data_IF_052631308981
#
_entry.id   IF_052631308981
#
_cell.length_a   1.000
_cell.length_b   1.000
_cell.length_c   1.000
_cell.angle_alpha   90.00
_cell.angle_beta   90.00
_cell.angle_gamma   90.00
#
_symmetry.space_group_name_H-M   'P 1'
#
loop_
_entity.id
_entity.type
_entity.pdbx_description
1 polymer ?
#
# COMPACT_ATOMS: atom_id res chain seq x y z
N UNK A 1 -55.16 25.24 22.57
CA UNK A 1 -54.07 24.52 21.38
C UNK A 1 -52.70 24.73 22.23
N UNK A 2 -52.25 24.56 22.88
CA UNK A 2 -50.43 24.71 23.19
C UNK A 2 -49.35 23.90 22.74
N UNK A 3 -48.59 24.63 21.87
CA UNK A 3 -48.03 24.19 21.09
C UNK A 3 -46.41 23.25 22.00
N UNK A 4 -46.33 22.02 22.26
CA UNK A 4 -45.66 21.36 23.46
C UNK A 4 -44.32 20.93 21.93
N UNK A 5 -43.10 22.14 22.34
CA UNK A 5 -41.89 22.10 21.72
C UNK A 5 -41.03 21.00 22.46
N UNK A 6 -40.98 19.83 21.21
CA UNK A 6 -39.83 18.80 22.40
C UNK A 6 -39.21 19.04 21.86
N UNK A 7 -38.06 19.46 23.25
CA UNK A 7 -36.58 19.87 23.56
C UNK A 7 -36.08 18.04 22.98
N UNK A 8 -35.47 18.10 21.76
CA UNK A 8 -34.28 17.22 21.31
C UNK A 8 -33.19 17.49 22.06
N UNK A 9 -32.75 16.25 22.52
CA UNK A 9 -30.92 16.39 23.15
C UNK A 9 -30.53 16.75 22.04
N UNK A 10 -29.16 17.58 22.14
CA UNK A 10 -28.16 18.20 21.42
C UNK A 10 -27.33 17.11 20.98
N UNK A 11 -27.31 17.21 19.25
CA UNK A 11 -26.44 15.77 19.02
C UNK A 11 -24.68 16.18 19.30
N UNK A 12 -24.11 15.14 19.88
CA UNK A 12 -22.94 15.20 20.32
C UNK A 12 -22.25 15.69 19.62
N UNK A 13 -21.16 16.53 20.11
CA UNK A 13 -20.26 17.42 19.28
C UNK A 13 -19.05 16.40 18.44
N UNK A 14 -18.56 17.12 17.30
CA UNK A 14 -17.87 15.88 16.48
C UNK A 14 -16.98 15.93 17.29
N UNK A 15 -16.22 14.71 17.06
CA UNK A 15 -15.01 14.58 18.13
C UNK A 15 -14.17 14.83 18.00
N UNK A 16 -13.32 15.86 18.59
CA UNK A 16 -12.14 16.96 17.75
C UNK A 16 -10.67 15.88 18.11
N UNK A 17 -9.92 16.17 16.58
CA UNK A 17 -9.22 15.38 15.83
C UNK A 17 -8.04 16.08 16.88
N UNK A 18 -7.78 14.89 17.68
CA UNK A 18 -5.96 15.07 18.53
C UNK A 18 -5.35 15.65 17.68
N UNK A 19 -4.97 16.78 17.12
CA UNK A 19 -3.81 17.24 16.61
C UNK A 19 -2.71 16.88 17.12
N UNK A 20 -1.85 15.64 17.29
CA UNK A 20 -0.47 15.47 17.47
C UNK A 20 0.58 16.60 16.62
N UNK A 21 1.05 17.12 17.92
CA UNK A 21 2.00 18.44 16.94
C UNK A 21 3.42 17.64 18.23
N UNK A 22 3.50 16.77 17.52
CA UNK A 22 5.12 16.17 17.92
C UNK A 22 6.36 16.79 17.60
N UNK A 23 7.65 16.96 17.70
CA UNK A 23 8.43 17.09 16.70
C UNK A 23 9.13 15.39 16.67
N UNK A 24 9.04 15.19 15.63
CA UNK A 24 9.23 14.03 15.24
C UNK A 24 11.14 13.94 15.63
N UNK A 25 11.39 13.19 15.94
CA UNK A 25 12.78 12.44 16.16
C UNK A 25 13.36 11.74 15.07
N UNK A 26 13.92 11.71 14.03
CA UNK A 26 14.27 10.70 13.37
C UNK A 26 15.52 10.06 14.14
N UNK A 27 15.20 8.67 14.24
CA UNK A 27 16.27 7.82 15.33
C UNK A 27 16.65 6.85 14.06
N UNK A 28 18.11 6.32 14.45
CA UNK A 28 18.87 5.20 13.71
C UNK A 28 18.02 4.01 13.47
N UNK A 29 16.93 4.03 14.43
CA UNK A 29 15.83 2.48 14.70
C UNK A 29 14.94 3.19 13.48
N UNK A 30 14.46 3.62 13.17
CA UNK A 30 13.25 4.24 12.30
C UNK A 30 14.19 4.17 10.35
N UNK A 31 15.30 4.83 10.19
CA UNK A 31 16.24 4.30 9.28
C UNK A 31 16.20 3.08 8.81
N UNK A 32 16.94 2.33 9.65
CA UNK A 32 16.86 0.70 9.76
C UNK A 32 15.84 0.03 9.34
N UNK A 33 14.66 0.24 10.41
CA UNK A 33 13.56 -0.44 10.03
C UNK A 33 12.90 -0.19 8.59
N UNK A 34 13.02 1.07 8.30
CA UNK A 34 12.52 1.43 6.74
C UNK A 34 13.10 1.16 5.45
N UNK A 35 14.75 0.90 5.71
CA UNK A 35 15.87 0.26 4.76
C UNK A 35 15.38 -1.30 4.77
N UNK A 36 15.41 -1.93 5.73
CA UNK A 36 15.07 -3.21 5.65
C UNK A 36 13.87 -3.69 4.73
N UNK A 37 12.75 -2.76 5.37
CA UNK A 37 11.25 -2.71 4.88
C UNK A 37 11.36 -2.36 3.01
N UNK A 38 11.87 -1.35 2.50
CA UNK A 38 12.31 -1.64 1.59
C UNK A 38 12.76 -2.06 0.71
N UNK A 39 14.24 -2.31 1.16
CA UNK A 39 14.91 -3.83 0.50
C UNK A 39 13.84 -5.13 0.17
N UNK A 40 13.26 -5.62 1.40
CA UNK A 40 12.55 -6.66 1.06
C UNK A 40 11.47 -6.26 -0.13
N UNK A 41 10.74 -5.14 0.30
CA UNK A 41 9.67 -5.02 -0.87
C UNK A 41 10.78 -5.08 -2.10
N UNK A 42 11.07 -4.97 -2.59
CA UNK A 42 12.13 -4.98 -3.84
C UNK A 42 12.58 -6.11 -3.98
N UNK A 43 12.62 -7.01 -3.38
CA UNK A 43 12.40 -8.95 -3.37
C UNK A 43 11.43 -9.34 -3.77
N UNK A 44 9.98 -8.92 -2.62
CA UNK A 44 9.09 -9.39 -3.40
C UNK A 44 7.85 -9.03 -4.34
N UNK A 45 8.63 -7.71 -4.63
CA UNK A 45 8.17 -6.94 -6.32
C UNK A 45 8.64 -7.97 -7.52
N UNK A 46 10.14 -8.16 -7.26
CA UNK A 46 10.40 -9.12 -8.10
C UNK A 46 9.95 -10.41 -8.45
N UNK A 47 10.18 -11.55 -7.51
CA UNK A 47 9.23 -12.60 -7.58
C UNK A 47 8.16 -12.81 -7.88
N UNK A 48 6.89 -11.18 -7.89
CA UNK A 48 5.95 -11.12 -8.15
C UNK A 48 6.28 -11.05 -9.79
N UNK A 49 6.64 -10.01 -10.57
CA UNK A 49 6.91 -9.19 -11.48
C UNK A 49 7.38 -11.04 -12.58
N UNK A 50 8.27 -11.72 -11.80
CA UNK A 50 8.38 -13.11 -12.38
C UNK A 50 8.06 -13.96 -12.49
N UNK A 51 6.51 -14.37 -11.02
CA UNK A 51 5.48 -14.60 -11.54
C UNK A 51 4.28 -14.70 -12.49
N UNK A 52 4.53 -13.68 -12.84
CA UNK A 52 3.54 -13.41 -14.06
C UNK A 52 3.95 -13.70 -15.41
N UNK A 53 5.74 -13.83 -15.57
CA UNK A 53 6.04 -14.01 -16.88
C UNK A 53 5.34 -15.20 -16.91
N UNK A 54 5.29 -15.49 -18.60
CA UNK A 54 5.44 -16.48 -19.34
C UNK A 54 3.91 -17.17 -19.32
N UNK A 55 3.22 -16.47 -18.45
CA UNK A 55 1.22 -16.98 -18.67
C UNK A 55 0.76 -17.10 -20.28
N UNK A 56 1.69 -16.44 -20.84
CA UNK A 56 0.73 -16.65 -22.43
C UNK A 56 1.65 -18.52 -22.38
N UNK A 57 2.70 -18.75 -22.20
CA UNK A 57 2.79 -19.74 -22.55
C UNK A 57 2.39 -21.39 -21.50
N UNK A 58 1.45 -20.90 -20.80
CA UNK A 58 0.79 -22.01 -19.87
C UNK A 58 1.56 -21.90 -17.77
N UNK A 59 1.93 -20.63 -17.99
CA UNK A 59 2.75 -20.13 -16.36
C UNK A 59 2.76 -21.64 -15.35
N UNK A 60 3.36 -21.16 -14.65
CA UNK A 60 3.47 -22.01 -13.54
C UNK A 60 2.29 -22.63 -12.74
N UNK A 61 1.56 -23.95 -12.30
CA UNK A 61 0.61 -24.38 -11.71
C UNK A 61 0.40 -23.55 -10.96
N UNK A 62 1.35 -23.16 -9.77
CA UNK A 62 0.93 -22.44 -8.60
C UNK A 62 0.84 -21.57 -8.36
N UNK A 63 1.97 -20.76 -9.55
CA UNK A 63 1.45 -18.90 -9.73
C UNK A 63 -0.14 -18.98 -10.19
N UNK A 64 -0.88 -19.79 -10.83
CA UNK A 64 -1.76 -19.97 -11.32
C UNK A 64 -2.92 -19.90 -10.93
N UNK A 65 -2.57 -20.83 -9.54
CA UNK A 65 -3.94 -21.07 -8.58
C UNK A 65 -3.64 -20.33 -7.50
N UNK A 66 -2.55 -19.65 -7.03
CA UNK A 66 -2.04 -18.42 -5.96
C UNK A 66 -2.87 -17.52 -6.50
N UNK A 67 -2.40 -16.83 -7.72
CA UNK A 67 -3.91 -15.55 -8.14
C UNK A 67 -4.74 -15.89 -8.07
N UNK A 68 -5.78 -17.39 -8.78
CA UNK A 68 -7.02 -17.23 -8.71
C UNK A 68 -7.33 -17.64 -7.26
N UNK A 69 -7.27 -18.17 -6.14
CA UNK A 69 -7.11 -18.31 -4.91
C UNK A 69 -7.00 -16.77 -4.14
N UNK A 70 -6.20 -15.59 -4.38
CA UNK A 70 -6.46 -14.06 -3.89
C UNK A 70 -7.64 -13.81 -4.52
N UNK A 71 -7.56 -13.63 -5.92
CA UNK A 71 -8.49 -12.80 -6.49
C UNK A 71 -9.79 -13.23 -6.63
N UNK A 72 -10.25 -14.27 -6.86
CA UNK A 72 -11.44 -15.59 -7.17
C UNK A 72 -11.24 -15.22 -9.07
N UNK A 73 -10.61 -14.85 -9.46
CA UNK A 73 -10.68 -14.88 -11.37
C UNK A 73 -9.64 -15.30 -11.68
N UNK A 74 -9.65 -15.85 -13.55
CA UNK A 74 -9.02 -15.91 -13.96
C UNK A 74 -7.86 -15.17 -14.70
N UNK A 75 -6.71 -15.27 -14.49
CA UNK A 75 -5.83 -14.59 -14.85
C UNK A 75 -6.46 -14.12 -16.19
N UNK A 76 -6.87 -14.85 -17.49
CA UNK A 76 -7.61 -14.88 -19.04
C UNK A 76 -8.73 -13.90 -18.88
N UNK A 77 -9.47 -13.57 -17.79
CA UNK A 77 -10.67 -13.19 -17.81
C UNK A 77 -10.68 -11.46 -17.82
N UNK A 78 -11.38 -10.96 -18.81
CA UNK A 78 -11.33 -9.48 -18.85
C UNK A 78 -12.40 -8.93 -18.15
N UNK A 79 -11.69 -7.57 -17.45
CA UNK A 79 -12.42 -6.53 -16.38
C UNK A 79 -11.97 -5.75 -16.83
N UNK A 80 -13.25 -4.78 -16.77
CA UNK A 80 -13.82 -3.65 -17.11
C UNK A 80 -15.23 -3.57 -17.47
N UNK A 81 -15.83 -2.38 -17.78
CA UNK A 81 -17.00 -2.36 -18.14
C UNK A 81 -16.81 -1.82 -19.93
N UNK A 82 -16.17 -1.20 -20.10
CA UNK A 82 -15.84 -1.01 -21.35
C UNK A 82 -15.35 -1.85 -22.41
N UNK A 83 -15.45 -1.80 -23.56
CA UNK A 83 -14.95 -3.14 -24.32
C UNK A 83 -13.30 -2.35 -24.65
N UNK A 84 -13.55 -0.84 -24.81
CA UNK A 84 -12.25 0.07 -25.47
C UNK A 84 -10.92 -0.77 -24.15
N UNK A 85 -11.66 -0.30 -22.46
CA UNK A 85 -10.45 -0.74 -21.59
C UNK A 85 -10.30 -1.80 -21.15
N UNK A 86 -11.19 -2.51 -21.61
CA UNK A 86 -11.29 -4.04 -20.62
C UNK A 86 -9.62 -4.54 -20.80
N UNK A 87 -9.31 -5.06 -19.79
CA UNK A 87 -7.77 -5.78 -20.02
C UNK A 87 -8.09 -7.19 -18.91
N UNK A 88 -7.58 -8.13 -19.38
CA UNK A 88 -7.25 -9.49 -18.74
C UNK A 88 -6.65 -8.87 -17.12
N UNK A 89 -7.45 -9.29 -16.04
CA UNK A 89 -7.04 -9.41 -14.90
C UNK A 89 -5.23 -10.02 -14.66
N UNK A 90 -4.39 -10.94 -15.30
CA UNK A 90 -2.96 -10.52 -15.74
C UNK A 90 -2.64 -9.70 -15.87
N UNK A 91 -3.10 -8.56 -16.70
CA UNK A 91 -2.37 -7.82 -17.55
C UNK A 91 -2.36 -6.28 -16.45
N UNK A 92 -3.29 -6.47 -15.51
CA UNK A 92 -3.96 -5.36 -14.63
C UNK A 92 -2.94 -5.41 -13.71
N UNK A 93 -2.58 -6.69 -13.05
CA UNK A 93 -1.68 -7.03 -12.16
C UNK A 93 -0.39 -6.72 -12.15
N UNK A 94 0.15 -6.88 -14.08
CA UNK A 94 1.50 -6.61 -14.28
C UNK A 94 1.95 -5.23 -14.66
N UNK A 95 0.59 -4.33 -14.74
CA UNK A 95 0.42 -3.08 -14.98
C UNK A 95 0.80 -2.51 -13.53
N UNK A 96 0.21 -3.17 -12.47
CA UNK A 96 -0.02 -2.62 -10.67
C UNK A 96 1.83 -2.77 -10.31
N UNK A 97 1.74 -4.44 -10.53
CA UNK A 97 3.52 -4.50 -9.74
C UNK A 97 4.59 -3.56 -10.49
N UNK A 98 4.60 -3.13 -11.68
CA UNK A 98 5.14 -2.30 -12.62
C UNK A 98 5.35 -0.24 -12.11
N UNK A 99 3.56 -0.62 -11.95
CA UNK A 99 3.59 0.63 -11.35
C UNK A 99 3.91 1.15 -9.92
N UNK A 100 4.03 0.16 -8.90
CA UNK A 100 5.01 0.02 -7.51
C UNK A 100 6.06 -0.17 -7.62
N UNK A 101 6.74 -0.95 -8.43
CA UNK A 101 7.97 -1.11 -8.71
C UNK A 101 8.26 0.55 -9.13
N UNK A 102 8.04 1.21 -9.90
CA UNK A 102 8.05 2.79 -10.29
C UNK A 102 8.14 3.44 -9.48
N UNK A 103 7.20 3.63 -7.79
CA UNK A 103 7.02 4.69 -6.84
C UNK A 103 8.31 3.42 -6.18
N UNK A 104 7.99 2.66 -5.59
CA UNK A 104 9.78 1.68 -4.96
C UNK A 104 10.77 2.62 -4.89
N UNK A 105 11.07 2.54 -6.50
CA UNK A 105 12.16 2.72 -6.62
C UNK A 105 12.22 4.43 -6.54
N UNK A 106 11.75 5.19 -6.52
CA UNK A 106 11.46 6.70 -6.35
C UNK A 106 11.66 6.64 -4.17
N UNK A 107 11.35 6.08 -4.04
CA UNK A 107 11.63 6.04 -2.30
C UNK A 107 12.21 6.90 -1.74
N UNK A 108 13.99 6.47 -1.87
CA UNK A 108 15.39 6.67 -2.23
C UNK A 108 15.92 7.00 -3.17
N UNK A 109 16.41 7.94 -3.69
CA UNK A 109 16.60 9.39 -4.22
C UNK A 109 17.28 10.58 -3.83
N UNK A 110 18.40 11.00 -4.72
CA UNK A 110 19.14 12.52 -4.24
C UNK A 110 17.92 13.31 -4.75
N UNK A 111 17.73 14.23 -3.90
CA UNK A 111 16.83 15.49 -3.60
C UNK A 111 17.59 16.54 -4.68
N UNK A 112 17.49 17.93 -4.57
CA UNK A 112 17.13 18.93 -5.46
C UNK A 112 18.63 19.28 -5.32
N UNK A 113 19.13 19.35 -3.79
CA UNK A 113 21.02 19.70 -3.25
C UNK A 113 21.65 18.41 -3.34
N UNK A 114 21.03 17.02 -4.56
CA UNK A 114 21.95 16.24 -4.33
C UNK A 114 22.16 15.31 -3.19
N UNK A 115 21.78 15.49 -2.20
CA UNK A 115 21.41 15.10 -0.85
C UNK A 115 20.27 13.51 -0.86
N UNK A 116 21.07 12.17 -0.51
CA UNK A 116 20.60 10.99 -0.95
C UNK A 116 19.34 10.93 0.25
N UNK A 117 18.19 11.00 -0.14
CA UNK A 117 16.81 11.32 0.69
C UNK A 117 16.04 9.60 0.92
N UNK A 118 15.28 9.61 2.26
CA UNK A 118 14.52 9.00 2.01
C UNK A 118 13.38 9.47 2.26
N UNK A 119 12.22 9.01 1.51
CA UNK A 119 10.97 9.46 1.05
C UNK A 119 9.66 9.20 2.03
N UNK A 120 9.87 8.06 2.45
CA UNK A 120 8.88 7.68 3.93
C UNK A 120 8.98 8.37 5.12
N UNK A 121 7.73 9.06 5.41
CA UNK A 121 7.93 9.75 6.79
C UNK A 121 7.87 9.59 7.75
N UNK A 122 8.29 9.69 8.69
CA UNK A 122 8.56 9.10 10.03
C UNK A 122 7.14 9.96 10.72
N UNK A 123 5.99 8.65 11.09
CA UNK A 123 5.24 9.57 11.99
C UNK A 123 4.79 8.46 13.34
N UNK A 124 5.92 7.60 13.40
CA UNK A 124 5.85 6.76 14.52
C UNK A 124 5.35 7.40 15.62
N UNK A 125 5.52 8.49 16.48
CA UNK A 125 5.42 8.87 17.58
C UNK A 125 3.92 9.24 17.76
N UNK A 126 3.20 9.52 16.68
CA UNK A 126 1.98 10.21 17.10
C UNK A 126 0.91 9.14 16.61
N UNK A 127 0.77 8.32 14.93
CA UNK A 127 0.50 7.58 14.41
C UNK A 127 -0.10 6.20 15.08
N UNK A 128 -1.25 6.51 15.21
CA UNK A 128 -2.58 5.32 15.93
C UNK A 128 -2.86 4.47 14.64
N UNK A 129 -1.87 4.20 13.45
CA UNK A 129 -2.47 3.73 12.68
C UNK A 129 -0.79 2.58 12.16
N UNK A 130 -1.14 2.01 10.76
CA UNK A 130 -0.23 1.22 10.25
C UNK A 130 0.86 2.33 8.87
N UNK A 131 0.39 2.64 8.28
CA UNK A 131 0.80 3.45 7.26
C UNK A 131 -0.52 4.26 6.77
N UNK A 132 -0.47 4.99 6.22
CA UNK A 132 -1.06 5.83 4.92
C UNK A 132 -0.63 6.73 4.03
N UNK A 133 -1.57 6.74 2.79
CA UNK A 133 -0.86 8.25 1.79
C UNK A 133 -2.05 8.93 1.25
N UNK A 134 -1.45 9.67 0.94
CA UNK A 134 -2.14 11.33 0.17
C UNK A 134 -2.39 10.72 -1.21
N UNK A 135 -3.78 10.21 -1.62
CA UNK A 135 -4.25 8.94 -3.04
C UNK A 135 -4.21 10.19 -4.27
N UNK A 136 -4.74 11.63 -4.12
CA UNK A 136 -4.52 12.13 -5.17
C UNK A 136 -3.59 13.49 -5.70
N UNK A 137 -2.92 13.62 -4.06
CA UNK A 137 -1.76 14.91 -4.49
C UNK A 137 -0.76 14.95 -3.96
N UNK A 138 0.12 13.47 -4.38
CA UNK A 138 1.57 13.85 -4.20
C UNK A 138 2.44 13.47 -5.21
N UNK A 139 3.22 14.45 -5.54
CA UNK A 139 4.08 14.13 -6.75
C UNK A 139 5.52 13.54 -6.32
N UNK A 140 5.70 13.30 -4.71
CA UNK A 140 6.88 13.03 -3.97
C UNK A 140 6.62 11.52 -3.39
N UNK A 141 5.44 10.66 -4.16
CA UNK A 141 4.81 9.64 -2.85
C UNK A 141 5.09 9.28 -1.58
N UNK A 142 4.88 10.70 -1.19
CA UNK A 142 4.95 10.44 0.75
C UNK A 142 3.86 8.78 0.92
N UNK A 143 5.29 8.62 1.94
CA UNK A 143 3.97 7.45 2.74
C UNK A 143 4.04 7.45 4.11
N UNK A 144 2.93 8.04 5.01
CA UNK A 144 3.47 8.19 6.46
C UNK A 144 3.87 6.94 7.30
N UNK A 145 4.83 6.71 8.15
CA UNK A 145 5.10 5.13 8.54
C UNK A 145 4.33 5.62 9.94
N UNK A 146 3.84 4.60 10.89
CA UNK A 146 2.99 5.13 11.65
C UNK A 146 3.18 3.71 12.68
N UNK A 147 2.83 4.37 14.33
CA UNK A 147 3.44 3.29 15.45
C UNK A 147 2.97 2.02 15.28
N UNK A 148 1.87 1.62 14.65
CA UNK A 148 1.53 0.10 14.30
C UNK A 148 2.37 -0.35 13.30
N UNK A 149 3.57 0.23 12.22
CA UNK A 149 4.63 -0.44 11.34
C UNK A 149 5.46 -1.07 11.82
N UNK A 150 6.00 -0.46 12.87
CA UNK A 150 7.40 -1.27 13.54
C UNK A 150 6.95 -2.80 14.58
N UNK A 151 5.51 -3.04 15.08
CA UNK A 151 5.12 -4.12 14.84
C UNK A 151 4.62 -4.90 14.31
N UNK A 152 4.70 -4.59 12.98
CA UNK A 152 4.51 -5.74 11.80
C UNK A 152 5.82 -6.82 11.47
N UNK A 153 5.56 -7.73 11.25
CA UNK A 153 6.78 -8.58 10.31
C UNK A 153 7.21 -8.05 9.61
N UNK A 154 8.53 -8.20 8.83
CA UNK A 154 9.09 -7.85 7.92
C UNK A 154 7.97 -8.15 7.04
N UNK A 155 7.75 -9.12 6.34
CA UNK A 155 7.34 -10.52 5.02
C UNK A 155 6.02 -11.13 5.35
N UNK A 156 5.24 -11.53 4.70
CA UNK A 156 4.60 -12.74 4.55
C UNK A 156 3.14 -12.02 4.95
N UNK A 157 2.27 -12.73 5.86
CA UNK A 157 1.06 -12.17 6.10
C UNK A 157 1.02 -10.16 6.94
N UNK A 158 -0.06 -9.81 6.47
CA UNK A 158 0.09 -8.49 7.16
C UNK A 158 1.14 -7.77 7.51
N UNK A 159 2.36 -7.53 6.85
CA UNK A 159 3.91 -7.20 7.21
C UNK A 159 3.96 -6.15 6.56
N UNK A 160 4.98 -5.40 7.02
CA UNK A 160 5.69 -4.61 6.15
C UNK A 160 5.74 -4.48 5.30
N UNK A 161 5.93 -5.17 4.64
CA UNK A 161 5.88 -5.34 2.84
C UNK A 161 5.03 -5.14 2.31
N UNK A 162 3.67 -5.93 2.82
CA UNK A 162 2.52 -5.90 2.64
C UNK A 162 1.88 -4.51 2.31
N UNK A 163 1.71 -4.07 3.18
CA UNK A 163 1.42 -2.70 4.23
C UNK A 163 2.05 -1.56 3.27
N UNK A 164 3.53 -1.21 2.21
CA UNK A 164 3.81 -0.79 1.28
C UNK A 164 3.36 -1.52 0.03
N UNK A 165 3.23 -2.38 -0.23
CA UNK A 165 2.58 -2.52 -1.71
C UNK A 165 0.99 -1.88 -1.48
N UNK A 166 -0.03 -2.19 -0.65
CA UNK A 166 -0.97 -1.74 -0.12
C UNK A 166 -0.85 -0.02 -0.15
N UNK A 167 -0.14 0.14 0.31
CA UNK A 167 0.00 1.99 0.01
C UNK A 167 0.26 2.19 -0.98
N UNK A 168 1.18 2.06 -1.37
CA UNK A 168 1.61 2.09 -3.01
C UNK A 168 0.59 2.11 -3.88
N UNK A 169 -0.38 0.76 -3.49
CA UNK A 169 -1.48 0.58 -4.83
C UNK A 169 -2.33 1.97 -4.99
N UNK A 170 -2.86 2.47 -3.75
CA UNK A 170 -3.98 3.49 -3.73
C UNK A 170 -3.62 5.02 -4.48
N UNK A 171 -2.36 5.09 -4.98
CA UNK A 171 -1.84 6.47 -5.97
C UNK A 171 -2.54 6.26 -6.86
N UNK A 172 -3.43 7.33 -7.74
CA UNK A 172 -4.01 7.34 -8.77
C UNK A 172 -2.87 7.36 -9.89
N UNK A 173 -4.04 6.35 -10.51
CA UNK A 173 -2.67 6.10 -11.94
C UNK A 173 -3.14 7.13 -12.76
N UNK A 174 -1.36 8.26 -13.16
CA UNK A 174 -1.24 9.08 -13.71
C UNK A 174 -0.39 8.75 -14.99
N UNK A 175 -0.28 9.86 -15.88
CA UNK A 175 0.36 9.73 -17.42
C UNK A 175 -0.26 9.74 -18.38
N UNK A 176 -0.43 10.44 -19.52
CA UNK A 176 -0.94 9.97 -20.78
C UNK A 176 0.15 9.14 -21.54
N UNK A 177 -0.23 8.17 -21.93
CA UNK A 177 0.96 6.80 -22.16
C UNK A 177 1.52 6.48 -20.76
N UNK A 178 2.02 6.81 -19.65
CA UNK A 178 2.86 6.67 -18.56
C UNK A 178 2.37 5.83 -17.64
N UNK A 179 3.69 5.48 -17.02
CA UNK A 179 3.63 4.55 -15.80
C UNK A 179 4.00 5.07 -14.90
N UNK A 180 2.70 6.34 -14.49
CA UNK A 180 2.70 7.36 -13.43
C UNK A 180 2.15 6.95 -12.12
N UNK A 181 1.96 6.98 -10.66
CA UNK A 181 0.70 6.54 -9.88
C UNK A 181 1.06 5.13 -9.45
N UNK A 182 0.02 4.88 -8.81
CA UNK A 182 -0.13 3.25 -8.16
C UNK A 182 -1.47 2.73 -9.18
N UNK A 183 -2.40 2.24 -8.62
CA UNK A 183 -3.28 0.93 -9.12
C UNK A 183 -4.34 1.72 -9.18
N UNK A 184 -4.70 3.06 -8.36
CA UNK A 184 -6.09 3.94 -7.58
C UNK A 184 -7.02 2.94 -7.35
N UNK A 185 -5.97 1.94 -6.14
CA UNK A 185 -7.05 1.17 -5.58
C UNK A 185 -7.73 2.13 -4.19
N UNK A 186 -8.55 1.16 -3.58
CA UNK A 186 -9.43 2.19 -2.23
C UNK A 186 -9.83 0.78 -1.18
N UNK A 187 -9.38 1.60 -0.17
CA UNK A 187 -10.35 1.04 1.23
C UNK A 187 -11.70 0.91 0.86
N UNK A 188 -12.28 -1.03 0.12
CA UNK A 188 -13.51 -0.67 -0.29
C UNK A 188 -14.17 -1.55 0.90
N UNK A 189 -15.68 -1.45 0.61
CA UNK A 189 -16.57 -2.43 1.43
C UNK A 189 -16.91 -3.38 0.64
N UNK A 190 -17.88 -3.90 0.94
CA UNK A 190 -18.41 -5.63 0.61
C UNK A 190 -19.00 -5.53 -0.73
N UNK A 191 -19.26 -3.99 -0.71
CA UNK A 191 -20.02 -4.29 -2.34
C UNK A 191 -19.05 -3.50 -3.21
N UNK A 192 -17.78 -3.14 -3.09
CA UNK A 192 -16.85 -2.82 -3.84
C UNK A 192 -16.75 -1.22 -3.92
N UNK A 193 -17.47 -0.76 -3.01
CA UNK A 193 -17.20 0.78 -3.02
C UNK A 193 -16.34 1.68 -1.87
N UNK A 194 -15.55 2.70 -2.01
CA UNK A 194 -14.39 2.75 -0.92
C UNK A 194 -15.37 3.40 0.30
N UNK A 195 -14.77 3.22 1.49
CA UNK A 195 -15.57 3.11 2.42
C UNK A 195 -14.64 3.53 4.05
N UNK A 196 -14.96 4.11 4.73
CA UNK A 196 -14.21 4.59 6.24
C UNK A 196 -14.94 3.01 6.99
N UNK A 197 -13.81 2.34 7.43
CA UNK A 197 -14.11 1.13 7.81
C UNK A 197 -13.09 0.71 8.65
N UNK A 198 -12.82 -0.27 9.99
CA UNK A 198 -11.88 -0.92 10.20
C UNK A 198 -11.15 -1.84 9.35
N UNK A 199 -9.72 -2.11 9.65
CA UNK A 199 -9.54 -3.06 8.78
C UNK A 199 -9.22 -4.45 8.98
N UNK A 200 -10.64 -5.09 9.90
CA UNK A 200 -11.09 -6.18 10.09
C UNK A 200 -12.55 -6.39 8.79
N UNK A 201 -13.28 -5.21 8.81
CA UNK A 201 -14.43 -4.87 7.68
C UNK A 201 -13.89 -5.00 6.56
N UNK A 202 -12.94 -4.76 6.47
CA UNK A 202 -11.75 -4.63 4.68
C UNK A 202 -11.46 -5.74 5.05
N UNK A 203 -10.82 -6.41 5.48
CA UNK A 203 -10.75 -7.54 4.96
C UNK A 203 -11.30 -8.29 4.49
N UNK A 204 -12.59 -8.38 5.69
CA UNK A 204 -14.19 -9.37 5.65
C UNK A 204 -14.71 -8.95 4.30
N UNK A 205 -14.83 -7.66 3.51
CA UNK A 205 -14.78 -7.29 2.40
C UNK A 205 -14.24 -7.79 1.31
N UNK A 206 -12.84 -7.02 1.45
CA UNK A 206 -11.71 -7.89 0.57
C UNK A 206 -11.97 -9.54 0.32
N UNK A 207 -12.45 -10.37 1.62
CA UNK A 207 -13.03 -12.22 1.23
C UNK A 207 -14.20 -11.82 0.70
N UNK A 208 -15.27 -11.36 0.78
CA UNK A 208 -16.25 -11.81 0.43
C UNK A 208 -16.27 -11.33 -1.40
N UNK A 209 -15.63 -10.35 -1.52
CA UNK A 209 -15.27 -9.62 -3.24
C UNK A 209 -14.81 -11.20 -3.75
N UNK A 210 -13.86 -11.89 -3.18
CA UNK A 210 -13.09 -13.47 -4.01
C UNK A 210 -13.97 -14.30 -4.02
N UNK A 211 -15.03 -14.40 -2.99
CA UNK A 211 -16.59 -15.41 -2.94
C UNK A 211 -17.34 -15.42 -3.80
N UNK A 212 -17.51 -13.68 -4.76
CA UNK A 212 -18.45 -13.53 -5.29
C UNK A 212 -17.58 -13.43 -6.78
N UNK A 213 -16.47 -13.16 -7.24
CA UNK A 213 -16.16 -13.37 -8.52
C UNK A 213 -15.94 -11.94 -8.86
N UNK A 214 -16.27 -10.45 -7.70
CA UNK A 214 -16.14 -9.95 -8.28
C UNK A 214 -14.79 -8.89 -8.84
N UNK A 215 -14.78 -7.98 -10.04
CA UNK A 215 -14.11 -7.52 -10.30
C UNK A 215 -13.18 -6.34 -9.73
N UNK A 216 -14.46 -5.89 -8.95
CA UNK A 216 -13.62 -4.78 -8.03
C UNK A 216 -12.40 -5.53 -6.92
N UNK A 217 -11.94 -7.02 -6.71
CA UNK A 217 -10.52 -7.08 -6.33
C UNK A 217 -9.49 -6.66 -6.99
N UNK A 218 -9.37 -5.54 -8.40
CA UNK A 218 -8.52 -5.44 -8.61
C UNK A 218 -8.31 -3.92 -7.92
N UNK A 219 -9.05 -3.25 -7.98
CA UNK A 219 -9.56 -1.82 -7.20
C UNK A 219 -9.69 -1.74 -5.75
N UNK A 220 -9.41 -2.53 -5.22
CA UNK A 220 -9.59 -3.29 -3.87
C UNK A 220 -7.79 -3.06 -3.04
N UNK A 221 -7.63 -2.39 -2.08
CA UNK A 221 -6.13 -2.15 -1.62
C UNK A 221 -5.87 -3.64 -1.40
N UNK A 222 -6.67 -3.69 -0.04
CA UNK A 222 -6.71 -5.22 0.90
C UNK A 222 -6.20 -6.21 0.45
N UNK A 223 -7.02 -6.45 -1.32
CA UNK A 223 -6.96 -7.63 -2.29
C UNK A 223 -5.65 -7.65 -3.14
N UNK A 224 -5.01 -6.62 -3.13
CA UNK A 224 -4.15 -6.41 -4.01
C UNK A 224 -2.75 -6.68 -2.89
N UNK A 225 -2.80 -5.92 -2.10
CA UNK A 225 -2.15 -6.64 -0.84
C UNK A 225 -1.99 -7.86 -0.57
N UNK A 226 -2.65 -8.74 -0.98
CA UNK A 226 -2.51 -10.09 -0.62
C UNK A 226 -1.77 -10.93 -1.63
N UNK A 227 -1.88 -10.24 -2.82
CA UNK A 227 -1.02 -10.86 -3.76
C UNK A 227 0.58 -10.25 -3.19
N UNK A 228 0.72 -9.52 -2.08
CA UNK A 228 2.34 -9.39 -1.84
C UNK A 228 2.93 -10.34 -0.49
N UNK A 229 1.98 -11.02 0.15
CA UNK A 229 2.15 -11.48 1.18
C UNK A 229 2.68 -13.03 1.18
N UNK A 230 4.43 -12.34 0.55
CA UNK A 230 5.65 -13.52 0.12
C UNK A 230 6.07 -13.90 1.77
N UNK A 231 6.66 -14.78 2.03
CA UNK A 231 7.69 -14.95 3.26
C UNK A 231 8.59 -15.00 1.94
N UNK A 232 9.84 -14.39 2.45
CA UNK A 232 11.36 -14.40 1.42
C UNK A 232 12.05 -15.21 2.68
N UNK A 233 12.95 -16.57 2.05
CA UNK A 233 13.57 -17.51 2.36
C UNK A 233 14.94 -16.44 3.22
N UNK A 234 15.76 -17.46 4.18
CA UNK A 234 16.63 -16.74 5.53
C UNK A 234 17.87 -16.41 4.10
N UNK A 235 17.97 -16.78 3.48
CA UNK A 235 19.34 -16.98 2.54
C UNK A 235 19.33 -15.08 1.76
N UNK A 236 17.88 -14.68 1.22
CA UNK A 236 17.38 -13.78 0.98
C UNK A 236 17.23 -12.50 2.12
N UNK A 237 16.99 -12.95 3.05
CA UNK A 237 17.11 -11.70 4.53
C UNK A 237 18.54 -11.41 5.06
N UNK A 238 19.29 -12.56 4.79
CA UNK A 238 20.88 -12.30 5.28
C UNK A 238 21.17 -11.38 4.34
N UNK A 239 21.12 -11.20 2.87
CA UNK A 239 21.55 -10.76 2.05
C UNK A 239 20.91 -9.16 2.26
N UNK A 240 20.10 -8.88 2.30
CA UNK A 240 19.51 -7.63 3.08
C UNK A 240 19.94 -7.10 4.10
N UNK A 241 20.09 -8.13 4.85
CA UNK A 241 20.32 -7.09 6.41
C UNK A 241 22.02 -6.75 6.07
N UNK A 242 22.90 -7.72 5.75
CA UNK A 242 24.19 -7.04 4.81
C UNK A 242 24.08 -5.63 4.28
N UNK A 243 23.02 -5.73 3.21
CA UNK A 243 22.56 -4.18 2.32
C UNK A 243 22.07 -2.85 3.68
N UNK A 244 21.46 -3.37 3.81
CA UNK A 244 21.28 -2.51 4.94
C UNK A 244 22.34 -1.88 6.10
N UNK A 245 23.19 -2.88 6.85
CA UNK A 245 24.37 -2.16 7.31
C UNK A 245 25.11 -1.87 6.44
N UNK A 246 25.38 -1.60 5.14
CA UNK A 246 25.95 -0.82 4.28
C UNK A 246 25.81 0.56 3.98
N UNK A 247 23.98 0.94 4.12
CA UNK A 247 23.54 1.98 3.59
C UNK A 247 23.29 2.80 4.96
N UNK A 248 23.31 1.82 6.18
CA UNK A 248 23.13 2.37 7.33
C UNK A 248 24.69 2.87 8.04
N UNK A 249 25.66 2.74 6.75
CA UNK A 249 27.26 3.94 7.04
C UNK A 249 26.94 4.75 6.15
N UNK A 250 26.37 5.04 5.33
CA UNK A 250 26.27 6.28 4.34
C UNK A 250 25.31 7.18 4.84
N UNK A 251 25.42 8.64 4.49
CA UNK A 251 24.44 10.04 5.01
C UNK A 251 23.50 9.88 4.48
N UNK A 252 22.29 9.21 5.02
CA UNK A 252 20.43 9.78 4.55
C UNK A 252 19.98 10.36 5.38
N UNK A 253 19.18 10.92 4.58
CA UNK A 253 18.24 12.31 5.14
C UNK A 253 16.68 11.36 4.80
N UNK A 254 16.41 12.04 5.59
CA UNK A 254 14.62 11.54 5.67
C UNK A 254 13.81 12.73 6.19
N UNK A 255 13.18 12.30 4.86
CA UNK A 255 12.10 13.50 4.33
C UNK A 255 11.05 13.93 6.09
N UNK A 256 10.99 15.12 6.44
CA UNK A 256 10.13 15.38 7.55
C UNK A 256 8.84 16.06 6.96
N UNK A 257 8.09 15.63 7.13
CA UNK A 257 6.56 16.39 6.62
C UNK A 257 6.42 17.02 8.51
N UNK A 258 6.23 18.33 8.29
CA UNK A 258 5.30 19.06 9.66
C UNK A 258 3.98 19.18 9.34
N UNK A 259 3.37 18.59 8.57
CA UNK A 259 1.95 19.04 8.41
C UNK A 259 1.41 17.64 9.15
N UNK A 260 0.44 17.75 9.62
CA UNK A 260 -0.38 16.65 10.33
C UNK A 260 -1.13 15.73 9.23
N UNK A 261 -0.92 14.31 9.29
CA UNK A 261 -1.18 13.55 8.19
C UNK A 261 -2.51 13.37 8.01
N UNK A 262 -2.68 13.37 6.22
CA UNK A 262 -4.51 13.44 5.77
C UNK A 262 -4.98 12.56 7.12
N UNK A 263 -6.25 13.11 6.98
CA UNK A 263 -7.45 12.60 8.07
C UNK A 263 -7.82 11.28 7.94
N UNK A 264 -7.86 10.50 8.96
CA UNK A 264 -8.86 8.94 8.07
C UNK A 264 -9.76 9.62 7.19
N UNK A 265 -9.84 8.88 5.78
CA UNK A 265 -10.79 8.95 5.34
C UNK A 265 -12.42 8.38 5.73
#
# INVERSE_FOLDING_TARGET
MENKISNGKPAPAPATVEICVAKVVITNKFKEMILRAHKAQEKVLEIRERSLEGWDKGGKEKEISEFYKIFGTKGDKLIGDDDETKQTALLIMQDGIKRIKTIHNQMFRYDEDGVFTCYYINNTICGNFTARVNEFIDKDYHIFIAGKFKDKPLCGVDSQVSTLCHEMSHFCKTGAGGIGGGMSTHDMNAQGKPAFMSSDAHLAAAKKMVSQHSQAVFRSAYNVEKYFQIALNEEILIDINKSVEEDMSKDLKIKIDNNPPPPPK
#
